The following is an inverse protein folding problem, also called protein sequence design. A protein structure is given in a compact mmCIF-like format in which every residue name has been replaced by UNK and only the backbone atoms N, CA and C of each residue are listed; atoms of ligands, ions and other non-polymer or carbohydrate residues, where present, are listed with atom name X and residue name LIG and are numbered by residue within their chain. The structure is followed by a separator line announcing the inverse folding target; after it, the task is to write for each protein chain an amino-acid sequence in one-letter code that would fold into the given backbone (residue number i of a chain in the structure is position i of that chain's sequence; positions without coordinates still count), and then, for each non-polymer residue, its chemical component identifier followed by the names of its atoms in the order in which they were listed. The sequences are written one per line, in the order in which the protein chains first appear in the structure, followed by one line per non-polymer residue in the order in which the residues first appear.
data_IF_161610225980
#
_entry.id   IF_161610225980
#
_cell.length_a   1.000
_cell.length_b   1.000
_cell.length_c   1.000
_cell.angle_alpha   90.00
_cell.angle_beta   90.00
_cell.angle_gamma   90.00
#
_symmetry.space_group_name_H-M   'P 1'
#
loop_
_entity.id
_entity.type
_entity.pdbx_description
1 polymer ?
#
# COMPACT_ATOMS: atom_id res chain seq x y z
N UNK A 1 19.78 1.06 -6.15
CA UNK A 1 19.36 1.28 -5.05
C UNK A 1 20.68 1.67 -4.35
N UNK A 2 21.04 2.46 -3.85
CA UNK A 2 22.51 2.24 -2.61
C UNK A 2 22.24 1.12 -1.39
N UNK A 3 22.77 0.60 -0.95
CA UNK A 3 22.72 -0.41 0.21
C UNK A 3 22.28 0.27 1.42
N UNK A 4 23.00 1.25 1.40
CA UNK A 4 22.32 2.35 2.61
C UNK A 4 21.34 2.69 2.57
N UNK A 5 20.72 2.87 1.57
CA UNK A 5 18.58 3.27 1.19
C UNK A 5 17.88 2.08 1.65
N UNK A 6 18.74 0.94 0.67
CA UNK A 6 17.74 -0.65 0.97
C UNK A 6 17.66 -0.67 2.85
N UNK A 7 19.23 -0.59 3.19
CA UNK A 7 18.98 -1.03 4.80
C UNK A 7 17.71 0.08 5.70
N UNK A 8 18.01 1.17 5.27
CA UNK A 8 16.94 1.90 5.80
C UNK A 8 15.76 1.75 5.39
N UNK A 9 15.33 1.20 4.29
CA UNK A 9 14.07 0.79 4.16
C UNK A 9 13.60 -0.47 4.76
N UNK A 10 14.01 -1.00 5.02
CA UNK A 10 14.06 -2.50 5.91
C UNK A 10 13.75 -1.91 7.02
N UNK A 11 14.97 -1.49 7.49
CA UNK A 11 14.75 -0.89 8.93
C UNK A 11 13.51 -0.07 9.15
N UNK A 12 13.00 0.57 8.53
CA UNK A 12 11.84 1.03 8.66
C UNK A 12 10.38 0.58 8.80
N UNK A 13 10.38 -0.15 7.62
CA UNK A 13 9.49 -0.85 7.45
C UNK A 13 9.17 -2.09 8.23
N UNK A 14 9.77 -2.93 8.60
CA UNK A 14 10.09 -4.26 9.01
C UNK A 14 9.10 -4.91 9.95
N UNK A 15 8.51 -3.85 10.72
CA UNK A 15 7.04 -4.00 12.04
C UNK A 15 5.82 -3.80 11.29
N UNK A 16 6.06 -2.91 10.20
CA UNK A 16 4.86 -2.62 9.23
C UNK A 16 3.64 -3.88 9.05
N UNK A 17 4.14 -5.13 8.11
CA UNK A 17 3.27 -6.24 8.24
C UNK A 17 2.75 -6.79 9.70
N UNK A 18 3.08 -6.60 11.46
CA UNK A 18 2.31 -6.96 12.22
C UNK A 18 1.27 -6.43 12.70
N UNK A 19 1.57 -4.96 12.40
CA UNK A 19 0.06 -3.96 12.43
C UNK A 19 -0.89 -4.20 11.90
N UNK A 20 -1.19 -4.75 10.76
CA UNK A 20 -1.63 -5.26 9.58
C UNK A 20 -2.34 -6.46 9.84
N UNK A 21 -2.11 -7.09 10.91
CA UNK A 21 -2.90 -8.91 11.31
C UNK A 21 -3.83 -8.58 11.80
N UNK A 22 -4.32 -7.45 12.54
CA UNK A 22 -5.26 -7.46 12.93
C UNK A 22 -6.82 -7.01 12.22
N UNK A 23 -6.66 -6.18 11.02
CA UNK A 23 -6.83 -5.71 10.15
C UNK A 23 -7.62 -7.12 8.95
N UNK A 24 -6.94 -8.46 9.20
CA UNK A 24 -7.39 -9.39 7.98
C UNK A 24 -8.60 -9.89 8.33
N UNK A 25 -8.98 -10.30 6.91
CA UNK A 25 -8.54 -9.78 5.52
C UNK A 25 -8.35 -8.42 4.78
N UNK A 26 -7.20 -8.28 4.76
CA UNK A 26 -6.76 -6.87 4.10
C UNK A 26 -7.53 -6.54 2.91
N UNK A 27 -8.34 -5.55 3.08
CA UNK A 27 -8.97 -5.00 2.10
C UNK A 27 -7.36 -4.30 0.96
N UNK A 28 -8.29 -4.28 -0.85
CA UNK A 28 -7.30 -4.23 -1.40
C UNK A 28 -6.33 -2.52 -1.29
N UNK A 29 -7.34 -1.81 -0.89
CA UNK A 29 -6.71 -0.30 -0.15
C UNK A 29 -5.46 -0.34 0.44
N UNK A 30 -5.74 -1.44 1.25
CA UNK A 30 -4.73 -1.40 2.50
C UNK A 30 -3.52 -2.31 2.15
N UNK A 31 -3.66 -3.21 1.26
CA UNK A 31 -2.85 -3.75 0.25
C UNK A 31 -2.22 -2.96 -0.32
N UNK A 32 -2.53 -1.71 -1.10
CA UNK A 32 -1.74 -0.54 -1.93
C UNK A 32 -1.21 0.15 -0.86
N UNK A 33 -1.49 0.53 -0.25
CA UNK A 33 -1.10 1.32 0.93
C UNK A 33 0.62 1.00 1.52
N UNK A 34 0.08 -0.45 1.58
CA UNK A 34 0.98 -1.32 1.97
C UNK A 34 2.38 -1.30 0.86
N UNK A 35 2.43 -1.53 0.06
CA UNK A 35 3.28 -1.47 -0.96
C UNK A 35 3.91 -0.06 -1.51
N UNK A 36 2.72 1.23 -1.36
CA UNK A 36 3.27 2.32 -1.36
C UNK A 36 4.45 2.78 -1.03
N UNK A 37 3.98 2.41 0.75
CA UNK A 37 4.83 2.55 1.76
C UNK A 37 5.74 1.97 1.84
N UNK A 38 6.18 0.79 1.28
CA UNK A 38 7.40 -0.20 1.14
C UNK A 38 8.26 -0.10 0.26
N UNK A 39 7.80 0.18 -0.83
CA UNK A 39 8.50 1.15 -1.61
C UNK A 39 9.51 1.28 -1.72
N UNK A 40 11.05 0.88 -2.53
CA UNK A 40 11.09 -0.48 -3.52
C UNK A 40 11.31 -1.35 -2.67
N UNK A 41 11.35 -1.62 -0.93
CA UNK A 41 12.05 -2.54 -0.58
C UNK A 41 11.06 -3.77 -0.15
N UNK A 42 9.74 -3.87 -0.86
CA UNK A 42 7.94 -4.45 -0.05
C UNK A 42 8.55 -5.88 0.11
N UNK A 43 9.31 -6.83 -1.09
CA UNK A 43 9.95 -8.23 -0.80
C UNK A 43 10.34 -8.20 0.32
N UNK A 44 11.30 -7.66 0.29
CA UNK A 44 12.41 -7.63 1.16
C UNK A 44 12.02 -7.79 2.41
N UNK A 45 11.41 -6.33 2.97
CA UNK A 45 11.10 -6.31 4.47
C UNK A 45 9.85 -6.93 4.73
N UNK A 46 9.38 -7.59 3.63
CA UNK A 46 7.92 -8.67 3.96
C UNK A 46 8.73 -10.09 4.14
N UNK A 47 9.74 -10.63 3.73
CA UNK A 47 10.64 -12.05 3.90
C UNK A 47 11.87 -11.54 5.08
N UNK A 48 11.92 -10.58 5.65
CA UNK A 48 12.71 -9.41 6.62
C UNK A 48 11.66 -10.31 7.76
N UNK A 49 10.85 -9.99 7.98
CA UNK A 49 9.44 -9.93 8.67
C UNK A 49 9.15 -11.61 9.00
N UNK A 50 9.44 -12.20 8.11
CA UNK A 50 9.12 -13.54 8.10
C UNK A 50 9.86 -14.06 8.98
N UNK A 51 11.20 -13.77 8.59
CA UNK A 51 12.50 -14.53 9.09
C UNK A 51 12.93 -14.38 10.76
N UNK A 52 12.28 -12.86 11.15
CA UNK A 52 12.19 -12.65 12.18
C UNK A 52 10.87 -12.92 12.92
N UNK A 53 9.59 -13.44 12.20
CA UNK A 53 8.73 -13.89 13.23
C UNK A 53 9.67 -15.85 13.71
N UNK A 54 9.79 -15.97 12.74
CA UNK A 54 10.30 -17.74 13.11
C UNK A 54 11.43 -17.59 13.43
N UNK A 55 12.36 -16.31 14.07
CA UNK A 55 13.22 -16.51 14.55
C UNK A 55 13.26 -16.43 16.30
N UNK A 56 12.14 -15.84 16.58
CA UNK A 56 11.05 -15.56 18.19
C UNK A 56 11.01 -16.29 18.83
N UNK A 57 11.99 -16.66 19.43
CA UNK A 57 11.89 -17.93 20.30
C UNK A 57 11.59 -17.27 21.76
N UNK A 58 10.35 -17.73 22.31
CA UNK A 58 9.48 -17.11 23.40
C UNK A 58 8.27 -17.77 24.21
N UNK A 59 7.74 -17.32 24.89
CA UNK A 59 6.54 -17.46 25.72
C UNK A 59 5.13 -16.77 25.82
N UNK A 60 6.03 -15.52 25.02
CA UNK A 60 4.98 -14.79 24.85
C UNK A 60 3.87 -15.02 23.86
N UNK A 61 2.62 -14.09 23.91
CA UNK A 61 1.26 -13.66 23.09
C UNK A 61 1.54 -13.89 21.49
N UNK A 62 2.95 -13.51 20.97
CA UNK A 62 3.41 -13.35 19.81
C UNK A 62 3.76 -14.47 19.21
N UNK A 63 4.16 -15.47 20.74
CA UNK A 63 5.06 -16.94 19.95
C UNK A 63 3.58 -18.17 19.74
N UNK A 64 2.54 -18.17 20.28
CA UNK A 64 1.00 -18.54 19.71
C UNK A 64 0.98 -18.97 18.46
N UNK A 65 1.22 -19.66 18.22
CA UNK A 65 1.17 -21.01 16.47
C UNK A 65 -0.22 -20.04 15.44
N UNK A 66 -1.34 -20.05 16.29
CA UNK A 66 -2.19 -19.17 15.37
C UNK A 66 -1.61 -17.75 15.16
N UNK A 67 -1.08 -17.17 16.27
CA UNK A 67 -0.34 -15.99 15.50
C UNK A 67 0.94 -15.85 14.57
N UNK A 68 1.67 -16.78 14.58
CA UNK A 68 2.37 -17.36 13.60
C UNK A 68 1.74 -17.61 12.22
N UNK A 69 0.75 -18.39 12.61
CA UNK A 69 0.24 -18.83 11.03
C UNK A 69 -0.70 -17.69 10.41
N UNK A 70 -1.12 -16.50 10.91
CA UNK A 70 -1.94 -15.11 10.37
C UNK A 70 -0.59 -14.33 10.07
N UNK A 71 0.29 -14.28 10.84
CA UNK A 71 1.68 -13.85 10.46
C UNK A 71 2.01 -13.73 8.96
N UNK A 72 1.84 -15.90 8.71
CA UNK A 72 2.38 -16.18 7.37
C UNK A 72 1.29 -16.07 6.68
N UNK A 73 0.34 -16.44 6.87
CA UNK A 73 -0.71 -16.11 5.90
C UNK A 73 -0.73 -14.74 5.18
N UNK A 74 -0.31 -13.93 5.41
CA UNK A 74 -0.70 -12.19 5.53
C UNK A 74 0.91 -12.00 4.76
N UNK A 75 1.99 -12.69 5.29
CA UNK A 75 2.97 -12.20 4.62
C UNK A 75 3.18 -12.60 3.03
N UNK A 76 2.62 -14.14 2.80
CA UNK A 76 2.18 -14.67 1.45
C UNK A 76 1.45 -13.91 0.57
N UNK A 77 0.36 -13.12 0.93
CA UNK A 77 -0.52 -12.33 0.85
C UNK A 77 0.18 -11.19 -0.21
N UNK A 78 1.07 -10.34 0.92
CA UNK A 78 1.79 -9.28 0.46
C UNK A 78 2.99 -9.56 -0.36
N UNK A 79 3.51 -10.76 0.02
CA UNK A 79 4.83 -11.17 -0.79
C UNK A 79 4.42 -11.17 -2.10
N UNK A 80 3.04 -11.87 -2.50
CA UNK A 80 2.41 -11.62 -3.77
C UNK A 80 2.58 -10.60 -4.33
N UNK A 81 1.89 -9.77 -4.01
CA UNK A 81 1.31 -8.77 -4.22
C UNK A 81 2.50 -7.36 -4.61
N UNK A 82 3.36 -7.64 -3.39
CA UNK A 82 4.70 -6.63 -3.69
C UNK A 82 5.81 -7.17 -4.62
N UNK A 83 5.53 -9.08 -5.39
CA UNK A 83 6.11 -9.36 -6.55
C UNK A 83 5.66 -8.98 -8.12
N UNK A 84 3.97 -8.78 -7.61
CA UNK A 84 3.48 -8.20 -8.99
C UNK A 84 4.12 -6.68 -9.10
N UNK A 85 3.87 -6.11 -8.18
CA UNK A 85 3.82 -4.37 -7.91
C UNK A 85 5.08 -4.11 -8.43
N UNK A 86 6.47 -5.09 -8.39
CA UNK A 86 7.92 -4.90 -8.78
C UNK A 86 7.87 -4.98 -10.21
N UNK A 87 6.81 -6.12 -10.37
CA UNK A 87 6.71 -6.37 -12.37
C UNK A 87 6.22 -5.44 -13.31
N UNK A 88 4.95 -5.13 -12.36
CA UNK A 88 4.56 -4.33 -13.25
C UNK A 88 3.99 -2.80 -12.69
N UNK A 89 4.64 -2.48 -12.20
CA UNK A 89 4.57 -1.04 -11.06
C UNK A 89 3.28 -1.17 -10.60
N UNK A 90 2.87 0.49 -10.33
CA UNK A 90 1.51 0.90 -10.08
C UNK A 90 0.49 0.80 -11.36
N UNK A 91 -0.96 1.19 -11.35
CA UNK A 91 -1.97 0.73 -12.21
C UNK A 91 -1.37 2.26 -13.12
N UNK A 92 -1.29 2.33 -14.55
CA UNK A 92 -1.49 3.67 -15.45
C UNK A 92 -3.02 4.61 -14.66
N UNK A 93 -2.51 5.92 -14.80
CA UNK A 93 -3.16 6.61 -14.37
C UNK A 93 -4.10 6.85 -15.63
N UNK A 94 -5.84 6.87 -14.99
CA UNK A 94 -6.75 6.91 -15.31
C UNK A 94 -7.38 8.30 -16.40
N UNK A 95 -6.62 9.16 -15.19
CA UNK A 95 -6.20 10.67 -15.71
C UNK A 95 -4.90 11.20 -15.15
N UNK A 96 -4.61 12.00 -16.48
CA UNK A 96 -3.62 12.67 -15.81
C UNK A 96 -3.74 13.95 -14.73
N UNK A 97 -2.44 14.01 -14.45
CA UNK A 97 -2.69 15.22 -13.29
C UNK A 97 -3.23 17.07 -13.54
N UNK A 98 -2.73 17.05 -15.06
CA UNK A 98 -2.94 18.20 -16.18
C UNK A 98 -4.40 18.35 -16.27
N UNK A 99 -4.95 17.01 -16.49
CA UNK A 99 -6.26 16.41 -17.05
C UNK A 99 -7.26 16.82 -15.45
N UNK A 100 -6.63 16.24 -14.41
CA UNK A 100 -7.41 16.39 -13.54
C UNK A 100 -7.64 17.79 -13.08
N UNK A 101 -6.57 18.28 -12.80
CA UNK A 101 -6.34 19.81 -12.62
C UNK A 101 -7.45 20.48 -13.25
N UNK A 102 -7.17 20.64 -14.82
CA UNK A 102 -8.30 21.29 -15.25
C UNK A 102 -9.69 21.01 -15.45
N UNK A 103 -10.16 19.67 -15.26
CA UNK A 103 -11.44 19.30 -14.97
C UNK A 103 -11.80 19.88 -13.63
N UNK A 104 -11.31 19.88 -12.37
CA UNK A 104 -11.70 20.04 -11.17
C UNK A 104 -11.57 21.73 -11.01
N UNK A 105 -10.79 22.82 -11.91
CA UNK A 105 -10.94 24.04 -11.77
C UNK A 105 -9.37 24.53 -10.65
N UNK A 106 -9.10 23.02 -10.31
CA UNK A 106 -7.43 23.36 -9.08
C UNK A 106 -6.02 23.20 -9.62
N UNK A 107 -5.51 24.24 -8.95
CA UNK A 107 -3.75 24.62 -9.07
C UNK A 107 -3.29 23.55 -8.83
N UNK A 108 -1.85 23.54 -9.37
CA UNK A 108 -1.21 22.53 -9.00
C UNK A 108 -0.73 22.11 -7.89
N UNK A 109 -0.52 21.17 -6.75
CA UNK A 109 -0.31 21.40 -5.16
C UNK A 109 -0.38 20.52 -4.78
N UNK A 110 -0.87 20.12 -3.27
CA UNK A 110 -1.03 18.93 -2.38
C UNK A 110 -1.88 18.50 -2.73
N UNK A 111 -3.14 19.32 -2.51
CA UNK A 111 -4.19 18.89 -3.39
C UNK A 111 -4.48 17.83 -4.46
N UNK A 112 -3.84 18.37 -5.13
CA UNK A 112 -3.85 17.61 -6.44
C UNK A 112 -2.90 16.10 -6.47
N UNK A 113 -1.95 16.48 -5.96
CA UNK A 113 -1.14 15.20 -5.17
C UNK A 113 -2.08 14.26 -4.54
N UNK A 114 -2.66 14.57 -3.36
CA UNK A 114 -3.60 13.80 -2.57
C UNK A 114 -4.61 13.21 -3.80
N UNK A 115 -5.33 13.41 -4.07
CA UNK A 115 -6.49 13.85 -5.76
C UNK A 115 -6.20 12.70 -6.58
N UNK A 116 -4.85 12.14 -7.14
CA UNK A 116 -3.87 11.25 -7.88
C UNK A 116 -3.53 10.38 -6.78
N UNK A 117 -3.13 10.30 -5.44
CA UNK A 117 -3.50 9.25 -4.87
C UNK A 117 -4.13 8.06 -4.18
N UNK A 118 -5.21 9.23 -3.92
CA UNK A 118 -6.81 8.46 -3.84
C UNK A 118 -7.29 7.46 -5.46
N UNK A 119 -6.80 8.44 -5.81
CA UNK A 119 -7.21 7.94 -7.56
C UNK A 119 -6.87 6.11 -8.18
N UNK A 120 -5.12 6.46 -7.60
CA UNK A 120 -4.65 5.37 -7.43
C UNK A 120 -5.05 4.22 -6.83
N UNK A 121 -5.39 4.85 -5.36
CA UNK A 121 -5.85 3.57 -4.30
C UNK A 121 -7.33 2.96 -4.63
N UNK A 122 -7.93 3.82 -5.52
CA UNK A 122 -9.49 3.98 -6.12
C UNK A 122 -9.40 2.82 -7.08
N UNK A 123 -8.09 2.72 -8.26
CA UNK A 123 -7.88 2.04 -9.30
C UNK A 123 -7.53 0.93 -9.28
N UNK A 124 -6.31 0.29 -8.07
CA UNK A 124 -6.11 -0.59 -7.64
C UNK A 124 -6.94 -1.37 -6.67
N UNK A 125 -7.78 -0.96 -6.43
CA UNK A 125 -9.08 -1.79 -5.55
C UNK A 125 -9.73 -2.09 -6.39
N UNK A 126 -10.03 -1.22 -7.66
CA UNK A 126 -10.84 -1.93 -8.29
C UNK A 126 -12.49 -1.04 -8.93
N UNK A 127 -12.32 -0.35 -7.64
CA UNK A 127 -13.40 0.83 -7.52
C UNK A 127 -13.73 1.47 -8.48
N UNK A 128 -12.58 2.07 -9.22
CA UNK A 128 -12.26 3.12 -10.55
C UNK A 128 -11.83 2.25 -11.48
N UNK A 129 -12.65 2.22 -12.37
CA UNK A 129 -12.21 1.64 -13.64
C UNK A 129 -12.50 1.89 -15.52
N UNK A 130 -12.05 3.44 -15.43
CA UNK A 130 -12.39 4.50 -16.40
C UNK A 130 -11.98 5.97 -15.87
N UNK A 131 -11.87 6.60 -16.93
CA UNK A 131 -11.43 8.15 -16.92
C UNK A 131 -13.14 8.37 -16.01
N UNK A 132 -13.92 8.22 -16.77
CA UNK A 132 -15.19 8.75 -16.19
C UNK A 132 -15.57 9.08 -14.56
N UNK A 133 -15.46 7.50 -14.60
CA UNK A 133 -15.16 6.83 -12.83
C UNK A 133 -14.47 7.29 -11.69
N UNK A 134 -13.10 7.71 -12.24
CA UNK A 134 -12.05 8.50 -12.11
C UNK A 134 -12.17 10.22 -11.33
N UNK A 135 -13.34 10.66 -12.37
CA UNK A 135 -13.96 12.18 -12.70
C UNK A 135 -14.52 12.23 -11.61
N UNK A 136 -15.69 11.42 -11.68
CA UNK A 136 -16.50 11.32 -10.24
C UNK A 136 -16.15 11.12 -8.87
N UNK A 137 -15.34 9.77 -8.94
CA UNK A 137 -14.80 9.80 -7.72
C UNK A 137 -14.11 11.10 -7.24
N UNK A 138 -12.97 11.70 -7.49
CA UNK A 138 -12.51 12.74 -7.29
C UNK A 138 -13.31 13.70 -6.70
N UNK A 139 -14.24 14.23 -7.68
CA UNK A 139 -15.83 15.56 -7.20
C UNK A 139 -15.83 14.77 -5.97
N UNK A 140 -16.38 13.50 -5.51
CA UNK A 140 -16.93 12.94 -4.79
C UNK A 140 -15.68 13.41 -2.96
N UNK A 141 -15.05 12.80 -3.54
CA UNK A 141 -13.85 12.86 -2.39
C UNK A 141 -13.48 14.41 -1.80
N UNK A 142 -13.74 15.29 -2.96
CA UNK A 142 -13.73 16.60 -2.85
C UNK A 142 -14.50 17.20 -2.09
N UNK A 143 -16.19 16.83 -2.59
CA UNK A 143 -17.21 17.47 -1.72
C UNK A 143 -17.12 16.92 -0.05
N UNK A 144 -16.38 16.07 0.21
CA UNK A 144 -16.65 15.31 1.42
C UNK A 144 -15.96 15.91 2.73
N UNK A 145 -16.19 16.66 3.69
CA UNK A 145 -15.46 17.89 4.60
C UNK A 145 -14.44 16.41 5.00
N UNK A 146 -12.76 16.97 5.06
CA UNK A 146 -12.38 16.27 5.92
C UNK A 146 -12.81 16.61 7.25
N UNK A 147 -13.35 16.21 8.32
CA UNK A 147 -13.49 16.42 9.82
C UNK A 147 -11.99 16.20 10.37
#
# INVERSE_FOLDING_TARGET
LHLTQHLQGLTRHHLRLGFLIPEMPLPPRRIHGYLRATEPVGVDVTLLTVADRLSARGAGPLARPEMVRAHLALARQLVAAALDWRRDGPPPPLLRGDELACELGIVQGPELGELLSELEAAQYAGEVRDRDGALEHARQVRSTPHG
#
